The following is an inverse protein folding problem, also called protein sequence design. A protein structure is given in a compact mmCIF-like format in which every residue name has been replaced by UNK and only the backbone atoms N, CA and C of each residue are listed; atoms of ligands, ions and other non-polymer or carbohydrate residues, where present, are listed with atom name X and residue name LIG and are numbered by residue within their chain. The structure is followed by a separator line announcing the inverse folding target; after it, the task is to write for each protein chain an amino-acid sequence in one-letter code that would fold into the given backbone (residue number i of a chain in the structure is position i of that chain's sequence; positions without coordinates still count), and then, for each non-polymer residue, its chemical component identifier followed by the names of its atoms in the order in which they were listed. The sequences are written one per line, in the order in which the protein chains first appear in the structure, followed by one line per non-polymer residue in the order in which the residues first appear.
data_IF_879038253972
#
_entry.id   IF_879038253972
#
_cell.length_a   1.000
_cell.length_b   1.000
_cell.length_c   1.000
_cell.angle_alpha   90.00
_cell.angle_beta   90.00
_cell.angle_gamma   90.00
#
_symmetry.space_group_name_H-M   'P 1'
#
loop_
_entity.id
_entity.type
_entity.pdbx_description
1 polymer ?
#
# COMPACT_ATOMS: atom_id res chain seq x y z
N UNK A 1 -8.57 -13.03 19.93
CA UNK A 1 -7.57 -12.24 20.78
C UNK A 1 -7.50 -10.66 20.86
N UNK A 2 -7.72 -10.13 22.03
CA UNK A 2 -7.50 -8.36 21.72
C UNK A 2 -6.11 -7.60 22.21
N UNK A 3 -5.40 -7.50 21.54
CA UNK A 3 -4.23 -7.24 22.21
C UNK A 3 -4.69 -5.44 22.42
N UNK A 4 -3.78 -5.08 23.60
CA UNK A 4 -3.34 -3.21 23.96
C UNK A 4 -2.69 -2.63 23.32
N UNK A 5 -3.00 -2.14 22.31
CA UNK A 5 -1.93 -1.41 21.44
C UNK A 5 -1.80 0.07 22.05
N UNK A 6 -0.43 0.30 21.66
CA UNK A 6 -0.32 2.25 22.61
C UNK A 6 -1.00 2.88 21.46
N UNK A 7 -1.41 3.85 21.95
CA UNK A 7 -2.12 4.82 21.07
C UNK A 7 -1.55 5.52 19.63
N UNK A 8 -0.66 5.91 20.35
CA UNK A 8 1.21 6.03 19.49
C UNK A 8 0.89 5.00 17.97
N UNK A 9 0.86 3.79 18.42
CA UNK A 9 1.57 2.87 16.79
C UNK A 9 -0.14 2.71 16.58
N UNK A 10 -1.40 2.89 16.94
CA UNK A 10 -2.77 2.37 16.19
C UNK A 10 -2.75 3.84 15.46
N UNK A 11 -2.16 5.17 15.61
CA UNK A 11 -2.25 6.60 14.94
C UNK A 11 -0.98 6.41 13.76
N UNK A 12 0.22 5.68 14.17
CA UNK A 12 1.40 5.46 12.85
C UNK A 12 0.09 4.54 11.82
N UNK A 13 -0.45 3.02 12.83
CA UNK A 13 -1.09 2.28 11.54
C UNK A 13 -2.22 2.74 11.12
N UNK A 14 -3.12 3.93 11.40
CA UNK A 14 -4.21 4.34 10.81
C UNK A 14 -3.95 5.52 9.65
N UNK A 15 -2.51 6.41 9.86
CA UNK A 15 -1.38 7.07 9.03
C UNK A 15 -1.28 6.32 7.72
N UNK A 16 -0.35 4.85 8.39
CA UNK A 16 0.33 4.25 7.26
C UNK A 16 -1.26 3.99 6.00
N UNK A 17 -2.68 3.02 6.68
CA UNK A 17 -3.43 3.02 5.60
C UNK A 17 -4.09 4.62 4.83
N UNK A 18 -4.09 5.31 5.60
CA UNK A 18 -4.41 6.59 4.64
C UNK A 18 -3.45 6.60 3.64
N UNK A 19 -1.70 6.66 3.73
CA UNK A 19 -1.08 7.38 2.67
C UNK A 19 -0.88 6.25 1.60
N UNK A 20 -1.42 4.96 2.23
CA UNK A 20 -1.60 3.84 1.30
C UNK A 20 -2.70 3.56 0.35
N UNK A 21 -4.03 4.45 0.88
CA UNK A 21 -5.34 4.83 0.37
C UNK A 21 -5.01 5.67 -1.01
N UNK A 22 -4.01 6.92 -0.38
CA UNK A 22 -3.55 7.90 -1.27
C UNK A 22 -2.65 7.42 -2.34
N UNK A 23 -1.79 6.36 -2.02
CA UNK A 23 -0.98 5.76 -3.21
C UNK A 23 -2.16 5.12 -4.09
N UNK A 24 -2.63 4.11 -3.38
CA UNK A 24 -3.54 3.50 -4.43
C UNK A 24 -4.28 4.20 -5.63
N UNK A 25 -5.35 5.37 -5.06
CA UNK A 25 -6.15 6.29 -5.81
C UNK A 25 -5.26 6.94 -6.65
N UNK A 26 -3.55 7.36 -6.48
CA UNK A 26 -2.99 7.80 -7.32
C UNK A 26 -2.22 6.74 -8.50
N UNK A 27 -2.23 5.83 -8.05
CA UNK A 27 -1.69 4.84 -8.92
C UNK A 27 -2.86 4.34 -10.04
N UNK A 28 -4.40 4.19 -9.78
CA UNK A 28 -4.89 3.94 -10.47
C UNK A 28 -5.87 5.14 -11.06
N UNK A 29 -4.99 6.65 -11.65
CA UNK A 29 -5.51 8.23 -12.61
C UNK A 29 -4.25 7.60 -13.04
N UNK A 30 -2.78 6.93 -12.87
CA UNK A 30 -1.85 7.02 -13.69
C UNK A 30 -2.39 6.00 -14.85
N UNK A 31 -1.33 6.38 -16.04
CA UNK A 31 -1.43 5.83 -17.06
C UNK A 31 -0.76 4.17 -17.02
N UNK A 32 -0.73 3.41 -17.76
CA UNK A 32 -0.65 1.56 -17.30
C UNK A 32 0.56 0.96 -17.69
N UNK A 33 2.05 2.29 -17.98
CA UNK A 33 3.14 2.05 -17.67
C UNK A 33 3.77 2.99 -17.34
N UNK A 34 4.65 3.76 -16.60
CA UNK A 34 5.22 4.37 -16.44
C UNK A 34 6.11 5.27 -17.27
N UNK A 35 6.92 4.14 -18.28
CA UNK A 35 7.60 4.78 -19.40
C UNK A 35 6.47 4.93 -20.65
N UNK A 36 6.89 5.51 -21.71
CA UNK A 36 6.50 5.43 -22.81
C UNK A 36 6.33 4.11 -23.82
N UNK A 37 4.59 3.87 -23.86
CA UNK A 37 5.38 2.33 -24.12
C UNK A 37 4.18 2.39 -25.62
N UNK A 38 4.61 1.55 -26.67
CA UNK A 38 2.74 0.95 -27.33
C UNK A 38 2.29 0.21 -27.01
N UNK A 39 0.70 0.74 -27.19
CA UNK A 39 -0.22 -0.09 -27.04
C UNK A 39 0.11 -1.63 -27.81
N UNK A 40 -0.83 -2.76 -27.32
CA UNK A 40 -1.10 -3.70 -28.01
C UNK A 40 -2.12 -4.42 -28.39
N UNK A 41 -2.57 -5.12 -29.25
CA UNK A 41 -3.70 -6.00 -29.57
C UNK A 41 -3.46 -7.60 -29.82
N UNK A 42 -4.65 -8.16 -28.67
CA UNK A 42 -4.26 -9.51 -28.48
C UNK A 42 -4.58 -10.43 -29.67
N UNK A 43 -3.59 -11.06 -30.15
CA UNK A 43 -3.57 -12.05 -31.07
C UNK A 43 -4.41 -13.06 -30.53
N UNK A 44 -5.20 -13.29 -31.47
CA UNK A 44 -6.57 -14.85 -31.67
C UNK A 44 -6.00 -15.71 -30.93
N UNK A 45 -6.15 -16.35 -29.73
CA UNK A 45 -6.01 -17.18 -29.30
C UNK A 45 -4.71 -17.41 -28.23
N UNK A 46 -4.45 -16.11 -28.14
CA UNK A 46 -3.60 -16.20 -26.40
C UNK A 46 -3.90 -15.12 -25.49
N UNK A 47 -4.50 -15.60 -24.35
CA UNK A 47 -4.73 -14.99 -23.13
C UNK A 47 -4.01 -14.07 -22.53
N UNK A 48 -4.95 -12.99 -22.62
CA UNK A 48 -3.98 -10.99 -22.42
C UNK A 48 -5.39 -10.71 -20.95
N UNK A 49 -4.77 -10.71 -19.62
CA UNK A 49 -5.62 -10.39 -18.40
C UNK A 49 -6.31 -9.26 -18.53
N UNK A 50 -5.19 -8.54 -19.73
CA UNK A 50 -5.78 -6.74 -19.91
C UNK A 50 -6.69 -6.19 -21.28
N UNK A 51 -6.76 -7.61 -21.81
CA UNK A 51 -7.65 -7.40 -23.38
C UNK A 51 -6.35 -6.66 -24.01
N UNK A 52 -7.17 -5.89 -24.95
CA UNK A 52 -6.06 -4.27 -25.86
C UNK A 52 -6.06 -3.48 -25.39
N UNK A 53 -4.80 -3.44 -25.41
CA UNK A 53 -4.41 -1.88 -24.55
C UNK A 53 -3.71 -0.90 -25.33
N UNK A 54 -3.81 0.22 -25.36
CA UNK A 54 -3.46 1.42 -26.01
C UNK A 54 -2.03 1.76 -25.22
N UNK A 55 -1.61 2.82 -26.53
CA UNK A 55 -0.30 3.27 -26.10
C UNK A 55 -0.26 4.11 -24.87
N UNK A 56 0.47 3.98 -23.88
CA UNK A 56 0.97 4.33 -22.70
C UNK A 56 1.92 5.45 -22.93
N UNK A 57 1.33 6.82 -22.54
CA UNK A 57 2.63 8.01 -23.08
C UNK A 57 3.70 8.15 -21.68
N UNK A 58 3.12 7.21 -20.58
CA UNK A 58 4.21 7.17 -19.45
C UNK A 58 3.99 7.90 -18.39
N UNK A 59 4.77 8.35 -17.27
CA UNK A 59 4.20 9.19 -16.39
C UNK A 59 4.73 10.15 -16.53
N UNK A 60 3.99 11.64 -16.15
CA UNK A 60 4.58 12.62 -16.18
C UNK A 60 6.29 13.36 -15.37
N UNK A 61 6.67 14.25 -14.71
CA UNK A 61 7.45 14.26 -13.92
C UNK A 61 6.92 14.79 -12.91
N UNK A 62 5.80 15.15 -12.67
CA UNK A 62 5.07 15.45 -11.59
C UNK A 62 4.15 14.59 -10.75
N UNK A 63 3.52 13.24 -11.91
CA UNK A 63 3.16 12.23 -11.36
C UNK A 63 4.30 11.53 -11.19
N UNK A 64 5.57 11.29 -11.42
CA UNK A 64 6.42 10.52 -10.58
C UNK A 64 6.95 11.00 -9.24
N UNK A 65 7.14 12.31 -9.52
CA UNK A 65 7.64 13.13 -8.28
C UNK A 65 6.45 12.87 -7.36
N UNK A 66 5.19 13.09 -7.24
CA UNK A 66 4.11 12.40 -6.36
C UNK A 66 4.04 11.40 -6.08
N UNK A 67 4.47 10.28 -7.12
CA UNK A 67 4.32 8.52 -6.66
C UNK A 67 5.50 8.21 -5.81
N UNK A 68 7.01 8.85 -5.85
CA UNK A 68 8.33 8.96 -5.16
C UNK A 68 8.03 9.58 -4.10
N UNK A 69 7.02 10.30 -3.59
CA UNK A 69 6.40 10.89 -2.09
C UNK A 69 5.82 10.23 -1.03
N UNK A 70 4.94 9.70 -1.94
CA UNK A 70 4.07 8.70 -1.64
C UNK A 70 4.34 7.34 -1.16
N UNK A 71 5.36 6.74 -2.01
CA UNK A 71 6.08 5.56 -1.65
C UNK A 71 7.43 5.74 -0.22
N UNK A 72 7.99 6.96 -0.92
CA UNK A 72 8.80 7.28 0.16
C UNK A 72 8.10 7.40 1.88
N UNK A 73 7.33 7.86 1.66
CA UNK A 73 6.17 8.00 3.09
C UNK A 73 5.71 6.57 3.50
N UNK A 74 5.58 5.60 2.83
CA UNK A 74 5.06 4.42 2.95
C UNK A 74 6.16 3.39 3.45
N UNK A 75 7.19 3.82 2.83
CA UNK A 75 8.15 3.16 3.46
C UNK A 75 9.11 3.11 4.86
N UNK A 76 8.78 5.39 4.86
CA UNK A 76 9.42 5.57 6.05
C UNK A 76 7.99 5.02 7.37
N UNK A 77 7.13 5.00 6.87
CA UNK A 77 5.82 4.73 8.02
C UNK A 77 5.56 3.15 8.48
N UNK A 78 6.15 2.15 7.18
CA UNK A 78 6.00 0.70 7.22
C UNK A 78 7.58 0.58 8.32
N UNK A 79 8.49 1.06 8.31
CA UNK A 79 9.81 0.91 9.28
C UNK A 79 9.46 1.00 10.30
N UNK A 80 9.08 2.43 10.96
CA UNK A 80 8.52 3.31 12.33
C UNK A 80 7.77 1.72 12.78
N UNK A 81 6.33 1.38 12.58
CA UNK A 81 5.15 0.46 12.69
C UNK A 81 5.87 -0.95 12.37
N UNK A 82 6.78 -1.10 12.13
CA UNK A 82 7.40 -2.82 12.53
C UNK A 82 8.94 -3.08 13.09
N UNK A 83 9.50 -1.84 13.81
CA UNK A 83 10.24 -1.77 14.47
C UNK A 83 9.75 -0.48 16.14
N UNK A 84 8.82 -0.63 15.99
CA UNK A 84 8.44 -0.07 17.49
C UNK A 84 8.84 -1.17 18.53
N UNK A 85 9.21 -0.63 19.48
CA UNK A 85 9.38 -1.16 20.98
C UNK A 85 7.92 -2.14 21.67
N UNK A 86 6.88 -1.68 21.03
CA UNK A 86 5.99 -2.77 21.35
C UNK A 86 6.24 -3.82 21.25
N UNK A 87 6.50 -4.04 20.14
CA UNK A 87 6.79 -5.57 19.42
C UNK A 87 8.16 -6.56 20.44
N UNK A 88 8.83 -5.92 21.35
CA UNK A 88 9.49 -6.56 22.76
C UNK A 88 8.79 -6.88 23.70
N UNK A 89 7.52 -6.41 23.98
CA UNK A 89 7.06 -6.97 24.72
C UNK A 89 5.71 -8.03 24.08
N UNK A 90 5.68 -8.05 23.02
CA UNK A 90 4.69 -9.45 22.67
C UNK A 90 5.54 -10.71 22.66
N UNK A 91 4.97 -11.74 23.10
CA UNK A 91 5.61 -13.00 22.75
C UNK A 91 5.58 -13.55 21.11
N UNK A 92 6.85 -13.58 20.88
CA UNK A 92 7.77 -14.24 19.78
C UNK A 92 6.56 -14.91 18.74
N UNK A 93 5.70 -15.58 19.61
CA UNK A 93 5.00 -16.73 18.86
C UNK A 93 3.52 -15.65 18.27
N UNK A 94 3.29 -14.86 19.36
CA UNK A 94 2.10 -13.57 19.12
C UNK A 94 2.29 -12.51 17.79
N UNK A 95 3.35 -12.42 18.00
CA UNK A 95 4.03 -11.25 16.85
C UNK A 95 3.13 -11.20 15.85
N UNK A 96 3.23 -12.09 15.05
CA UNK A 96 2.77 -11.92 13.64
C UNK A 96 0.75 -11.88 14.00
N UNK A 97 -0.05 -12.33 14.32
CA UNK A 97 -1.19 -12.24 15.01
C UNK A 97 -1.69 -10.81 15.87
N UNK A 98 -0.31 -10.60 16.33
CA UNK A 98 -0.68 -8.99 16.80
C UNK A 98 -0.65 -7.58 15.37
N UNK A 99 0.22 -8.11 14.73
CA UNK A 99 0.46 -7.32 13.50
C UNK A 99 -0.72 -7.29 12.69
N UNK A 100 -1.40 -8.43 12.44
CA UNK A 100 -2.37 -8.55 11.77
C UNK A 100 -3.84 -8.11 12.70
N UNK A 101 -3.88 -8.11 13.78
CA UNK A 101 -4.80 -7.23 14.61
C UNK A 101 -4.70 -5.96 14.55
N UNK A 102 -3.38 -5.77 14.47
CA UNK A 102 -2.93 -3.81 14.63
C UNK A 102 -3.45 -3.45 13.17
N UNK A 103 -3.44 -3.64 11.94
CA UNK A 103 -4.21 -3.47 10.75
C UNK A 103 -5.12 -3.31 10.61
N UNK A 104 -6.21 -3.96 11.35
CA UNK A 104 -7.82 -4.30 11.55
C UNK A 104 -8.24 -3.00 12.95
N UNK A 105 -7.11 -2.37 13.82
CA UNK A 105 -7.11 -1.89 15.04
C UNK A 105 -8.00 -0.61 14.80
N UNK A 106 -8.55 -0.55 13.59
CA UNK A 106 -9.31 0.72 12.88
C UNK A 106 -10.56 0.77 12.62
N UNK A 107 -11.32 -0.41 12.21
CA UNK A 107 -12.12 -0.97 11.95
C UNK A 107 -13.10 -0.78 13.22
N UNK A 108 -14.21 -0.03 13.17
CA UNK A 108 -14.91 -1.01 14.39
C UNK A 108 -15.15 -2.36 14.61
N UNK A 109 -15.65 -2.53 16.22
CA UNK A 109 -15.57 -3.84 16.45
C UNK A 109 -16.81 -4.44 15.51
N UNK A 110 -17.17 -5.71 15.54
CA UNK A 110 -17.72 -6.06 14.47
C UNK A 110 -18.54 -6.49 15.59
N UNK A 111 -19.71 -5.50 16.23
CA UNK A 111 -21.04 -6.45 17.16
C UNK A 111 -21.48 -7.29 16.39
#
# INVERSE_FOLDING_TARGET
MSFDFPPRLRALQAQLHRVRAEHTALCSTLPWSAEPLPGWTVQEGRYSPRGDVPPSPGYTPEQQAALGQLEGRLRRLTGVVMTDAFWQSVEREKVVAARMALKRAHEPAAG
#
